data_IF_882393291202
#
_entry.id   IF_882393291202
#
_cell.length_a   1.000
_cell.length_b   1.000
_cell.length_c   1.000
_cell.angle_alpha   90.00
_cell.angle_beta   90.00
_cell.angle_gamma   90.00
#
_symmetry.space_group_name_H-M   'P 1'
#
loop_
_entity.id
_entity.type
_entity.pdbx_description
1 polymer ?
#
# COMPACT_ATOMS: atom_id res chain seq x y z
N UNK A 1 -14.46 31.95 -5.82
CA UNK A 1 -13.65 32.26 -4.71
C UNK A 1 -13.57 31.05 -3.94
N UNK A 2 -12.53 30.80 -4.07
CA UNK A 2 -12.32 29.19 -2.92
C UNK A 2 -12.75 29.40 -1.69
N UNK A 3 -13.29 28.37 -1.30
CA UNK A 3 -13.76 28.37 -0.08
C UNK A 3 -13.06 28.34 1.06
N UNK A 4 -13.09 29.36 2.31
CA UNK A 4 -12.47 29.32 3.11
C UNK A 4 -12.25 28.28 4.44
N UNK A 5 -13.45 27.46 4.29
CA UNK A 5 -13.36 26.29 5.02
C UNK A 5 -12.91 24.85 4.55
N UNK A 6 -13.02 24.82 3.54
CA UNK A 6 -12.01 24.11 2.87
C UNK A 6 -10.50 24.14 2.85
N UNK A 7 -10.14 25.62 2.67
CA UNK A 7 -8.07 25.80 2.97
C UNK A 7 -8.34 25.74 4.02
N UNK A 8 -9.14 26.15 5.35
CA UNK A 8 -8.72 25.65 6.74
C UNK A 8 -8.57 24.27 7.03
N UNK A 9 -9.23 23.48 6.64
CA UNK A 9 -9.58 22.16 6.72
C UNK A 9 -7.89 21.23 6.19
N UNK A 10 -7.85 21.91 5.26
CA UNK A 10 -6.67 20.92 4.33
C UNK A 10 -5.30 22.12 4.53
N UNK A 11 -5.43 22.89 5.68
CA UNK A 11 -4.16 23.45 6.66
C UNK A 11 -3.93 22.69 7.66
N UNK A 12 -5.27 21.99 8.17
CA UNK A 12 -5.18 21.57 9.24
C UNK A 12 -5.06 19.91 9.62
N UNK A 13 -5.43 19.39 8.30
CA UNK A 13 -4.41 17.97 7.93
C UNK A 13 -3.17 18.49 7.76
N UNK A 14 -2.45 19.39 7.09
CA UNK A 14 -1.08 19.45 6.80
C UNK A 14 -0.60 19.45 7.82
N UNK A 15 -0.77 20.57 8.60
CA UNK A 15 -0.28 20.72 9.91
C UNK A 15 -0.07 19.43 11.02
N UNK A 16 -1.31 18.69 10.96
CA UNK A 16 -1.79 17.32 11.89
C UNK A 16 -0.73 16.35 11.62
N UNK A 17 -0.79 15.84 10.14
CA UNK A 17 -0.49 14.60 9.70
C UNK A 17 0.95 14.53 9.15
N UNK A 18 1.97 15.90 8.76
CA UNK A 18 2.82 15.78 8.73
C UNK A 18 3.83 16.79 9.82
N UNK A 19 3.38 16.68 10.72
CA UNK A 19 3.73 16.96 12.07
C UNK A 19 5.02 16.62 12.58
N UNK A 20 5.99 17.44 13.02
CA UNK A 20 7.37 17.04 14.01
C UNK A 20 6.95 15.64 14.42
N UNK A 21 6.16 15.86 15.27
CA UNK A 21 5.81 14.54 16.07
C UNK A 21 5.96 12.99 15.41
N UNK A 22 5.48 12.89 13.85
CA UNK A 22 5.86 11.66 12.86
C UNK A 22 7.02 11.92 12.37
N UNK A 23 7.47 12.77 11.84
CA UNK A 23 8.77 12.63 10.98
C UNK A 23 10.28 12.87 11.44
N UNK A 24 10.09 13.20 12.95
CA UNK A 24 10.94 13.66 13.65
C UNK A 24 11.82 11.82 13.85
N UNK A 25 10.83 10.83 13.64
CA UNK A 25 11.54 9.72 13.81
C UNK A 25 12.76 9.15 12.66
N UNK A 26 12.32 9.71 11.84
CA UNK A 26 13.74 9.51 10.64
C UNK A 26 15.47 10.39 10.93
N UNK A 27 16.20 9.75 10.92
CA UNK A 27 17.30 10.66 11.22
C UNK A 27 17.84 10.96 10.28
N UNK A 28 18.33 12.27 10.52
CA UNK A 28 19.17 12.93 9.43
C UNK A 28 20.72 12.68 8.75
N UNK A 29 20.08 11.97 7.43
CA UNK A 29 22.14 11.60 7.10
C UNK A 29 22.94 12.82 6.56
N UNK A 30 22.86 14.28 6.76
CA UNK A 30 23.43 15.05 6.39
C UNK A 30 24.47 15.24 7.56
N UNK A 31 26.01 15.77 7.26
CA UNK A 31 26.40 16.13 8.46
C UNK A 31 25.98 17.75 8.59
N UNK A 32 26.72 18.13 10.26
CA UNK A 32 26.01 19.65 10.16
C UNK A 32 26.10 20.81 9.45
N UNK A 33 26.93 21.33 8.74
CA UNK A 33 27.13 21.72 7.73
C UNK A 33 25.41 22.07 6.81
N UNK A 34 24.97 20.51 6.35
CA UNK A 34 23.78 20.71 5.81
C UNK A 34 22.57 20.34 6.61
N UNK A 35 22.38 20.46 7.87
CA UNK A 35 21.81 21.13 9.01
C UNK A 35 21.48 22.15 9.33
N UNK A 36 22.45 23.06 9.25
CA UNK A 36 22.55 24.53 9.34
C UNK A 36 21.29 25.76 7.89
N UNK A 37 21.80 25.08 7.24
CA UNK A 37 21.17 25.39 5.88
C UNK A 37 19.33 24.91 5.84
N UNK A 38 19.50 23.89 6.23
CA UNK A 38 17.59 23.20 6.25
C UNK A 38 17.43 22.21 7.43
N UNK A 39 16.91 22.48 8.38
CA UNK A 39 16.67 21.30 9.20
C UNK A 39 15.72 20.00 8.89
N UNK A 40 15.86 18.23 9.35
CA UNK A 40 15.50 17.40 8.53
C UNK A 40 13.58 17.50 8.45
N UNK A 41 13.64 17.79 9.52
CA UNK A 41 12.47 17.88 9.52
C UNK A 41 11.09 18.66 8.52
N UNK A 42 11.61 19.69 8.45
CA UNK A 42 10.98 20.80 7.52
C UNK A 42 11.35 20.66 6.03
N UNK A 43 12.44 19.83 5.82
CA UNK A 43 13.04 19.30 4.41
C UNK A 43 11.82 17.59 4.27
N UNK A 44 12.05 17.52 4.92
CA UNK A 44 10.86 15.95 5.04
C UNK A 44 9.62 16.38 4.53
N UNK A 45 9.02 17.37 5.52
CA UNK A 45 7.51 17.78 5.27
C UNK A 45 7.31 18.52 4.28
N UNK A 46 8.40 19.27 3.24
CA UNK A 46 8.17 19.39 2.44
C UNK A 46 7.98 18.64 1.06
N UNK A 47 9.32 17.44 0.94
CA UNK A 47 9.19 16.21 0.17
C UNK A 47 7.38 15.76 0.51
N UNK A 48 6.76 15.46 1.66
CA UNK A 48 5.71 14.86 1.49
C UNK A 48 4.65 15.76 1.55
N UNK A 49 4.70 17.30 1.55
CA UNK A 49 3.60 18.34 1.22
C UNK A 49 3.57 18.07 -0.43
N UNK A 50 4.54 18.66 -1.18
CA UNK A 50 4.86 18.24 -2.51
C UNK A 50 4.81 16.56 -2.98
N UNK A 51 4.52 15.73 -2.71
CA UNK A 51 4.03 14.46 -3.39
C UNK A 51 2.21 14.15 -3.07
N UNK A 52 2.03 14.99 -1.35
CA UNK A 52 0.35 15.21 -1.30
C UNK A 52 -0.35 16.08 -2.49
N UNK A 53 0.35 17.21 -2.89
CA UNK A 53 0.03 18.32 -3.64
C UNK A 53 -0.01 18.06 -5.17
N UNK A 54 0.46 16.74 -5.46
CA UNK A 54 0.57 16.14 -6.69
C UNK A 54 2.20 16.60 -7.47
N UNK A 55 3.09 16.81 -7.08
CA UNK A 55 3.97 17.45 -7.84
C UNK A 55 4.70 16.00 -8.54
N UNK A 56 4.76 16.46 -9.36
CA UNK A 56 4.98 14.93 -10.41
C UNK A 56 6.90 14.97 -10.10
N UNK A 57 7.88 15.68 -9.99
CA UNK A 57 9.03 15.73 -9.91
C UNK A 57 9.66 16.90 -8.84
N UNK A 58 10.93 16.70 -8.94
CA UNK A 58 11.77 17.46 -7.64
C UNK A 58 11.74 18.68 -8.15
N UNK A 59 11.84 19.12 -9.78
CA UNK A 59 11.67 20.90 -10.09
C UNK A 59 10.52 21.40 -9.92
N UNK A 60 9.31 20.44 -10.02
CA UNK A 60 7.74 21.11 -9.55
C UNK A 60 8.09 21.21 -8.09
N UNK A 61 8.33 20.58 -7.28
CA UNK A 61 8.44 20.71 -6.04
C UNK A 61 9.74 22.11 -5.47
N UNK A 62 10.80 22.28 -6.54
CA UNK A 62 11.66 23.30 -5.93
C UNK A 62 10.81 24.91 -6.92
N UNK A 63 10.12 24.87 -7.81
CA UNK A 63 8.94 25.81 -8.59
C UNK A 63 7.83 26.22 -7.14
N UNK A 64 7.11 24.65 -6.39
CA UNK A 64 5.87 24.91 -5.85
C UNK A 64 6.41 25.72 -4.83
N UNK A 65 7.52 25.32 -3.75
CA UNK A 65 8.80 26.37 -2.94
C UNK A 65 8.89 27.49 -2.93
N UNK A 66 9.35 28.02 -4.37
CA UNK A 66 8.98 29.28 -4.69
C UNK A 66 7.95 30.37 -4.54
N UNK A 67 6.96 29.79 -5.15
CA UNK A 67 5.03 30.28 -5.01
C UNK A 67 4.87 30.21 -3.85
N UNK A 68 4.99 29.47 -2.90
CA UNK A 68 4.32 29.43 -1.57
C UNK A 68 4.28 30.60 -0.82
N UNK A 69 3.60 31.74 -0.13
CA UNK A 69 3.70 32.45 0.36
C UNK A 69 4.57 32.59 1.48
N UNK A 70 5.31 33.45 1.94
CA UNK A 70 6.01 32.87 3.43
C UNK A 70 5.37 32.63 4.58
N UNK A 71 4.37 33.49 4.59
CA UNK A 71 3.68 32.91 5.99
C UNK A 71 3.07 31.79 6.27
N UNK A 72 2.41 30.98 5.17
CA UNK A 72 2.28 29.39 4.53
C UNK A 72 3.48 28.84 5.29
N UNK A 73 4.51 29.15 4.40
CA UNK A 73 5.73 27.69 4.78
C UNK A 73 6.24 27.74 6.05
N UNK A 74 6.37 29.46 6.92
CA UNK A 74 6.55 29.39 8.31
C UNK A 74 5.18 28.62 8.95
N UNK A 75 4.11 28.59 9.14
CA UNK A 75 3.39 28.00 10.16
C UNK A 75 2.93 26.75 9.99
N UNK A 76 2.89 26.22 8.57
CA UNK A 76 3.43 25.10 7.85
C UNK A 76 4.50 24.22 8.24
N UNK A 77 5.39 24.80 8.53
CA UNK A 77 6.77 23.95 9.01
C UNK A 77 7.24 23.72 7.71
N UNK A 78 7.06 24.34 6.76
CA UNK A 78 7.73 23.64 4.99
C UNK A 78 8.83 24.83 4.59
N UNK A 79 10.10 24.10 4.41
CA UNK A 79 11.19 25.26 3.82
C UNK A 79 11.11 26.13 2.46
N UNK A 80 11.52 27.22 2.84
CA UNK A 80 11.68 27.88 1.76
C UNK A 80 11.99 27.46 0.70
N UNK A 81 12.55 28.28 -0.61
CA UNK A 81 12.88 27.61 -1.63
C UNK A 81 14.48 26.58 -1.51
N UNK A 82 13.81 25.25 -2.48
CA UNK A 82 14.34 24.18 -1.84
C UNK A 82 15.37 23.79 -3.19
N UNK A 83 16.28 23.79 -3.47
CA UNK A 83 16.80 23.54 -4.98
C UNK A 83 16.76 21.97 -4.76
N UNK A 84 16.59 21.48 -6.23
CA UNK A 84 15.80 19.66 -6.82
C UNK A 84 17.12 19.19 -6.26
N UNK A 85 18.20 19.58 -6.66
CA UNK A 85 19.98 18.75 -6.15
C UNK A 85 20.15 18.77 -4.77
N UNK A 86 19.26 19.35 -3.74
CA UNK A 86 19.40 19.56 -2.51
C UNK A 86 18.44 18.51 -1.94
N UNK A 87 16.74 18.13 -2.80
CA UNK A 87 15.91 17.22 -2.30
C UNK A 87 17.03 16.02 -2.40
N UNK A 88 17.35 16.07 -4.44
CA UNK A 88 17.70 14.43 -4.50
C UNK A 88 18.85 13.82 -3.35
N UNK A 89 20.09 14.52 -2.93
CA UNK A 89 20.73 14.45 -2.17
C UNK A 89 20.50 13.91 -1.06
N UNK A 90 19.30 14.54 -0.56
CA UNK A 90 18.84 14.27 0.54
C UNK A 90 17.96 13.16 0.69
N UNK A 91 17.80 12.41 -0.06
CA UNK A 91 16.50 11.39 -0.39
C UNK A 91 17.33 9.78 -0.53
N UNK A 92 18.57 10.40 -1.50
CA UNK A 92 19.28 9.04 -1.74
C UNK A 92 20.25 9.02 -0.54
N UNK A 93 20.11 10.10 0.52
CA UNK A 93 20.81 9.55 1.40
C UNK A 93 19.81 8.50 3.28
N UNK A 94 18.83 8.83 2.41
CA UNK A 94 18.19 8.38 4.04
C UNK A 94 17.90 6.64 3.75
N UNK A 95 17.68 6.68 4.96
CA UNK A 95 17.35 4.92 5.77
C UNK A 95 16.30 4.54 5.39
N UNK A 96 16.10 3.68 3.96
CA UNK A 96 14.57 3.21 4.19
C UNK A 96 13.61 2.59 4.91
N UNK A 97 13.80 2.33 6.01
CA UNK A 97 13.63 1.38 6.90
C UNK A 97 13.13 2.51 8.06
N UNK A 98 13.38 3.81 8.34
CA UNK A 98 12.88 4.88 9.05
C UNK A 98 11.75 5.05 8.27
N UNK A 99 11.25 5.06 7.03
CA UNK A 99 10.57 5.54 6.60
C UNK A 99 9.19 4.55 6.66
N UNK A 100 9.79 3.01 6.46
CA UNK A 100 8.70 2.17 6.77
C UNK A 100 8.16 2.08 8.34
N UNK A 101 9.19 2.67 9.24
CA UNK A 101 8.31 3.22 10.83
C UNK A 101 7.96 3.89 10.49
N UNK A 102 7.55 5.50 10.22
CA UNK A 102 6.65 6.24 9.87
C UNK A 102 5.46 5.82 9.40
N UNK A 103 5.46 4.70 8.20
CA UNK A 103 3.97 3.92 7.82
C UNK A 103 3.38 3.42 8.71
N UNK A 104 4.34 2.15 9.59
CA UNK A 104 3.90 1.96 11.08
C UNK A 104 3.20 2.26 11.94
N UNK A 105 3.90 4.00 12.43
CA UNK A 105 3.86 4.81 13.18
C UNK A 105 2.01 4.95 13.01
N UNK A 106 1.95 5.68 11.57
CA UNK A 106 0.97 6.36 11.02
C UNK A 106 -0.19 5.18 11.01
N UNK A 107 -0.07 4.13 10.90
CA UNK A 107 -1.08 2.75 10.20
C UNK A 107 -1.68 2.37 11.81
N UNK A 108 -0.46 2.58 12.90
CA UNK A 108 -1.17 2.71 14.11
C UNK A 108 -1.69 3.10 15.43
N UNK A 109 -1.11 4.61 14.98
CA UNK A 109 -1.82 5.78 14.98
C UNK A 109 -3.43 6.06 14.89
N UNK A 110 -3.73 5.34 13.74
CA UNK A 110 -5.07 5.63 12.91
C UNK A 110 -5.79 4.50 13.38
N UNK A 111 -5.34 3.03 13.55
CA UNK A 111 -6.04 1.86 14.33
C UNK A 111 -6.50 2.53 16.04
N UNK A 112 -5.67 3.09 16.55
CA UNK A 112 -5.86 2.81 17.99
C UNK A 112 -6.70 4.16 18.05
N UNK A 113 -6.58 5.41 17.49
CA UNK A 113 -7.86 6.19 17.58
C UNK A 113 -9.10 5.97 16.83
N UNK A 114 -9.58 4.68 16.63
CA UNK A 114 -10.82 4.30 15.57
C UNK A 114 -10.74 5.30 14.32
N UNK A 115 -9.40 5.83 13.58
CA UNK A 115 -9.57 7.05 12.50
C UNK A 115 -9.89 5.54 11.14
N UNK A 116 -8.93 4.47 11.45
CA UNK A 116 -9.09 3.50 10.59
C UNK A 116 -10.52 2.66 11.21
N UNK A 117 -11.66 2.51 10.11
CA UNK A 117 -12.55 2.13 10.59
C UNK A 117 -12.67 0.60 10.07
N UNK A 118 -13.50 -0.41 10.28
CA UNK A 118 -13.96 -1.64 9.11
C UNK A 118 -14.83 -1.41 8.64
N UNK A 119 -15.11 -2.38 7.35
CA UNK A 119 -16.64 -1.91 6.78
C UNK A 119 -17.37 -2.53 7.40
N UNK A 120 -17.41 -3.99 8.33
CA UNK A 120 -18.48 -4.42 8.32
C UNK A 120 -18.53 -5.66 8.11
N UNK A 121 -17.99 -5.35 6.71
CA UNK A 121 -18.13 -6.97 5.41
C UNK A 121 -17.64 -8.35 6.63
N UNK A 122 -17.00 -8.11 7.01
CA UNK A 122 -16.16 -9.37 7.79
C UNK A 122 -15.80 -9.51 9.33
N UNK A 123 -16.08 -10.52 10.15
CA UNK A 123 -15.93 -10.78 11.26
C UNK A 123 -14.75 -10.16 12.11
N UNK A 124 -13.43 -10.23 11.41
CA UNK A 124 -12.07 -10.16 11.32
C UNK A 124 -11.84 -9.07 10.54
N UNK A 125 -10.38 -8.89 10.78
CA UNK A 125 -9.53 -7.59 10.08
C UNK A 125 -8.85 -8.68 8.65
N UNK A 126 -8.82 -7.98 7.67
CA UNK A 126 -8.60 -8.81 6.64
C UNK A 126 -6.78 -8.01 5.85
N UNK A 127 -5.78 -8.39 6.02
CA UNK A 127 -4.40 -7.79 5.76
C UNK A 127 -4.34 -8.44 4.19
N UNK A 128 -4.32 -7.80 3.02
CA UNK A 128 -3.82 -8.27 1.57
C UNK A 128 -2.39 -7.27 1.30
N UNK A 129 -1.52 -8.30 1.08
CA UNK A 129 -0.02 -8.42 0.68
C UNK A 129 -0.05 -8.55 -0.55
N UNK A 130 0.57 -7.41 -1.60
CA UNK A 130 1.19 -7.91 -2.82
C UNK A 130 2.34 -7.48 -2.51
N UNK A 131 3.66 -7.65 -3.94
CA UNK A 131 4.76 -6.80 -4.48
C UNK A 131 4.76 -5.43 -5.62
N UNK A 132 5.57 -4.86 -5.79
CA UNK A 132 5.60 -4.31 -6.98
C UNK A 132 6.88 -4.19 -7.21
N UNK A 133 7.22 -3.56 -8.50
CA UNK A 133 8.74 -4.12 -9.23
C UNK A 133 9.03 -2.75 -9.87
N UNK A 134 9.02 -1.55 -9.65
CA UNK A 134 9.54 -0.79 -10.42
C UNK A 134 10.85 -0.77 -10.85
N UNK A 135 11.30 -0.92 -12.06
CA UNK A 135 12.49 -0.44 -12.98
C UNK A 135 13.43 0.56 -12.75
N UNK A 136 14.19 0.54 -12.07
CA UNK A 136 15.53 1.68 -12.12
C UNK A 136 16.63 2.12 -13.69
N UNK A 137 17.24 3.45 -13.61
CA UNK A 137 18.77 3.09 -14.56
C UNK A 137 19.57 2.54 -13.38
N UNK A 138 20.20 2.82 -12.20
CA UNK A 138 20.91 2.27 -11.43
C UNK A 138 21.05 1.28 -11.55
N UNK A 139 22.42 0.60 -12.23
CA UNK A 139 22.93 -0.68 -12.13
C UNK A 139 24.24 -1.04 -11.42
N UNK A 140 23.96 -0.27 -9.95
CA UNK A 140 25.65 -0.39 -9.06
C UNK A 140 25.05 -1.30 -7.76
N UNK A 141 25.69 -1.19 -6.86
CA UNK A 141 25.84 -1.96 -5.75
C UNK A 141 24.92 -1.29 -4.90
N UNK A 142 24.10 -1.85 -4.77
CA UNK A 142 22.59 -1.76 -3.75
C UNK A 142 21.82 -2.46 -2.77
N UNK A 143 21.84 -2.89 -1.61
CA UNK A 143 20.81 -3.54 -0.77
C UNK A 143 19.40 -4.22 -1.13
N UNK A 144 19.31 -3.38 -1.93
CA UNK A 144 17.89 -3.56 -2.34
C UNK A 144 17.78 -3.70 -3.68
N UNK A 145 18.68 -3.77 -4.89
CA UNK A 145 18.86 -3.62 -5.70
C UNK A 145 19.03 -5.24 -6.91
N UNK A 146 18.24 -5.60 -7.66
CA UNK A 146 18.48 -6.68 -8.21
C UNK A 146 18.89 -6.05 -10.15
N UNK A 147 20.02 -6.38 -10.36
CA UNK A 147 20.77 -5.89 -11.59
C UNK A 147 19.88 -7.00 -12.64
N UNK A 148 19.31 -6.69 -13.52
CA UNK A 148 19.47 -7.90 -14.39
C UNK A 148 20.62 -7.50 -15.53
N UNK A 149 20.87 -8.27 -16.42
CA UNK A 149 21.65 -8.34 -17.06
C UNK A 149 21.86 -9.09 -18.63
N UNK A 150 21.93 -8.62 -19.28
CA UNK A 150 21.36 -8.97 -21.26
C UNK A 150 22.43 -10.22 -20.89
N UNK A 151 21.55 -11.17 -21.87
CA UNK A 151 21.82 -12.59 -21.31
C UNK A 151 22.82 -12.89 -22.71
N UNK A 152 23.35 -12.22 -23.64
CA UNK A 152 24.08 -12.46 -24.78
C UNK A 152 25.41 -11.48 -24.43
N UNK A 153 25.31 -10.67 -24.05
CA UNK A 153 26.53 -9.57 -23.53
C UNK A 153 27.02 -9.71 -22.29
N UNK A 154 26.20 -10.13 -21.37
CA UNK A 154 26.35 -10.13 -19.78
C UNK A 154 26.44 -8.41 -19.34
N UNK A 155 26.30 -7.58 -20.44
CA UNK A 155 26.52 -6.52 -19.75
C UNK A 155 24.68 -6.04 -18.68
N UNK A 156 25.26 -5.34 -17.60
CA UNK A 156 23.56 -4.70 -16.91
C UNK A 156 23.27 -3.91 -17.89
N UNK A 157 21.85 -3.79 -17.84
CA UNK A 157 21.01 -3.00 -18.40
C UNK A 157 19.98 -2.44 -17.89
N UNK A 158 19.05 -3.11 -16.74
CA UNK A 158 18.65 -2.09 -15.90
C UNK A 158 18.53 -2.74 -13.87
N UNK A 159 18.60 -1.78 -13.26
CA UNK A 159 18.18 -2.34 -12.19
C UNK A 159 16.46 -2.59 -11.51
N UNK A 160 16.29 -3.50 -10.45
CA UNK A 160 14.49 -3.44 -10.44
C UNK A 160 14.99 -3.61 -8.39
N UNK A 161 14.20 -2.54 -7.76
CA UNK A 161 13.68 -2.53 -6.47
C UNK A 161 12.45 -3.37 -6.07
N UNK A 162 12.29 -3.90 -5.31
CA UNK A 162 11.09 -4.52 -4.73
C UNK A 162 10.79 -4.09 -3.78
N UNK A 163 9.25 -3.60 -3.25
CA UNK A 163 8.52 -3.74 -1.79
C UNK A 163 7.33 -4.38 -1.79
N UNK A 164 6.86 -5.62 -0.35
CA UNK A 164 6.06 -6.09 -0.45
C UNK A 164 5.13 -4.87 0.13
N UNK A 165 3.89 -4.63 -0.55
CA UNK A 165 3.03 -3.51 0.02
C UNK A 165 1.93 -4.34 1.09
N UNK A 166 1.69 -4.08 2.66
CA UNK A 166 0.64 -4.65 3.22
C UNK A 166 -0.96 -3.50 3.16
N UNK A 167 -1.87 -4.06 2.89
CA UNK A 167 -3.26 -3.50 2.95
C UNK A 167 -4.37 -3.80 3.88
N UNK A 168 -4.73 -2.95 4.85
CA UNK A 168 -6.01 -3.35 5.32
C UNK A 168 -7.29 -3.40 4.66
N UNK A 169 -7.54 -4.55 3.63
CA UNK A 169 -8.53 -4.15 2.93
C UNK A 169 -10.04 -4.21 3.21
N UNK A 170 -10.11 -5.02 4.54
CA UNK A 170 -11.55 -4.72 5.61
C UNK A 170 -11.76 -3.37 6.41
N UNK A 171 -10.90 -2.28 5.82
CA UNK A 171 -11.04 -1.35 6.74
C UNK A 171 -11.39 -0.19 5.35
N UNK A 172 -12.14 1.05 5.48
CA UNK A 172 -12.59 1.57 4.89
C UNK A 172 -11.36 2.51 4.35
N UNK A 173 -11.39 2.73 3.29
CA UNK A 173 -10.60 3.46 2.15
C UNK A 173 -9.24 2.63 1.97
N UNK A 174 -8.95 1.61 2.58
CA UNK A 174 -8.18 -0.10 2.38
C UNK A 174 -6.63 0.91 3.03
N UNK A 175 -6.83 1.26 4.01
CA UNK A 175 -5.19 2.35 4.40
C UNK A 175 -4.04 1.19 4.22
N UNK A 176 -3.02 1.54 3.48
CA UNK A 176 -1.55 0.98 3.14
C UNK A 176 -0.74 0.82 4.76
N UNK A 177 -1.02 -0.36 5.57
CA UNK A 177 -0.26 -0.37 6.89
C UNK A 177 1.52 -0.69 7.09
N UNK A 178 2.09 -1.37 5.75
CA UNK A 178 3.18 -1.76 5.44
C UNK A 178 3.86 -1.47 4.31
N UNK A 179 4.71 -1.56 4.08
CA UNK A 179 5.69 -1.30 2.92
C UNK A 179 7.40 -1.95 3.09
N UNK A 180 7.67 -2.66 2.75
CA UNK A 180 8.83 -3.77 3.24
C UNK A 180 9.72 -3.77 2.07
N UNK A 181 10.78 -3.27 2.02
CA UNK A 181 11.40 -3.46 0.72
C UNK A 181 12.46 -4.74 0.77
N UNK A 182 12.21 -5.33 -0.25
CA UNK A 182 12.96 -6.48 -0.52
C UNK A 182 14.45 -6.52 -0.80
N UNK A 183 15.32 -7.79 0.06
CA UNK A 183 16.99 -7.48 -0.78
C UNK A 183 16.61 -7.97 -2.19
N UNK A 184 17.83 -7.27 -2.98
CA UNK A 184 18.49 -7.15 -4.32
C UNK A 184 18.49 -9.21 -4.11
N UNK A 185 19.33 -10.02 -3.42
CA UNK A 185 19.67 -11.27 -3.09
C UNK A 185 18.50 -11.89 -2.72
N UNK A 186 16.89 -11.36 -2.77
CA UNK A 186 15.73 -12.37 -2.32
C UNK A 186 14.74 -12.03 -3.47
N UNK A 187 13.92 -12.78 -2.89
CA UNK A 187 12.29 -12.18 -4.20
C UNK A 187 11.18 -12.31 -2.86
N UNK A 188 10.10 -11.81 -3.34
CA UNK A 188 8.78 -11.96 -2.73
C UNK A 188 8.59 -12.78 -1.50
N UNK A 189 8.71 -14.28 -2.11
CA UNK A 189 8.28 -15.73 -2.12
C UNK A 189 9.66 -16.06 -0.64
N UNK A 190 11.13 -15.51 -0.79
CA UNK A 190 11.85 -15.53 0.43
C UNK A 190 11.76 -14.44 1.00
N UNK A 191 11.37 -13.32 1.07
CA UNK A 191 11.12 -12.19 1.81
C UNK A 191 9.79 -11.87 2.52
N UNK A 192 8.39 -12.90 2.17
CA UNK A 192 7.48 -12.71 2.78
C UNK A 192 7.14 -12.94 4.38
N UNK A 193 8.19 -13.90 4.94
CA UNK A 193 7.86 -13.66 6.11
C UNK A 193 8.65 -12.92 7.24
N UNK A 194 9.35 -12.22 6.57
CA UNK A 194 10.13 -10.58 7.41
C UNK A 194 9.04 -10.21 7.27
N UNK A 195 8.34 -9.79 6.23
CA UNK A 195 7.04 -9.15 5.93
C UNK A 195 6.39 -8.81 6.45
N UNK A 196 5.91 -10.09 6.86
CA UNK A 196 4.82 -10.56 7.75
C UNK A 196 5.20 -10.38 9.02
N UNK A 197 5.82 -10.68 9.58
CA UNK A 197 6.49 -10.14 11.11
C UNK A 197 6.37 -8.70 11.16
N UNK A 198 6.93 -8.10 10.69
CA UNK A 198 6.72 -6.53 10.40
C UNK A 198 5.40 -6.33 10.61
N UNK A 199 4.12 -6.65 10.02
CA UNK A 199 2.78 -6.33 9.63
C UNK A 199 2.15 -7.17 11.59
N UNK A 200 2.76 -8.28 11.60
CA UNK A 200 1.78 -8.69 13.15
C UNK A 200 2.72 -7.90 14.14
N UNK A 201 3.94 -7.73 14.46
CA UNK A 201 4.65 -6.59 15.04
C UNK A 201 3.93 -5.41 15.44
N UNK A 202 3.41 -4.68 14.75
CA UNK A 202 2.95 -3.32 14.57
C UNK A 202 1.44 -3.80 14.71
N UNK A 203 0.78 -4.35 14.01
CA UNK A 203 -0.97 -4.48 13.74
C UNK A 203 -1.50 -5.84 14.23
N UNK A 204 -0.44 -7.08 15.00
CA UNK A 204 -1.02 -8.06 14.84
C UNK A 204 -2.58 -8.93 15.51
N UNK A 205 -3.05 -7.50 16.25
CA UNK A 205 -4.24 -7.40 17.36
C UNK A 205 -5.77 -7.01 15.97
N UNK A 206 -4.70 -6.48 15.08
CA UNK A 206 -6.31 -5.66 13.84
C UNK A 206 -6.78 -6.45 13.08
N UNK A 207 -5.82 -7.60 12.80
CA UNK A 207 -6.40 -8.49 11.68
C UNK A 207 -5.86 -9.81 11.76
N UNK A 208 -6.84 -10.79 11.51
CA UNK A 208 -6.78 -12.39 11.66
C UNK A 208 -6.88 -13.14 10.39
N UNK A 209 -6.64 -12.34 9.30
CA UNK A 209 -6.50 -13.11 7.87
C UNK A 209 -5.43 -12.66 7.49
N UNK A 210 -4.47 -13.43 6.13
CA UNK A 210 -3.64 -12.36 5.14
C UNK A 210 -4.18 -13.45 4.06
N UNK A 211 -4.15 -12.17 2.79
CA UNK A 211 -4.59 -12.63 1.56
C UNK A 211 -3.15 -12.49 1.18
N UNK A 212 -2.85 -13.38 0.07
CA UNK A 212 -1.62 -13.04 -0.75
C UNK A 212 -1.64 -13.63 -2.12
N UNK A 213 -1.27 -13.19 -3.18
CA UNK A 213 -1.03 -13.86 -4.80
C UNK A 213 -0.93 -15.45 -4.70
N UNK A 214 -0.71 -15.59 -6.28
CA UNK A 214 -0.12 -16.76 -6.40
C UNK A 214 2.22 -16.48 -6.01
N UNK A 215 2.65 -15.54 -6.21
CA UNK A 215 3.66 -15.22 -6.11
C UNK A 215 4.25 -15.43 -4.87
N UNK A 216 4.08 -15.73 -3.67
CA UNK A 216 4.31 -15.68 -1.98
C UNK A 216 3.43 -17.19 -1.79
N UNK A 217 2.47 -18.03 -2.68
CA UNK A 217 2.10 -18.71 -2.47
C UNK A 217 3.05 -20.42 -2.37
N UNK A 218 3.29 -21.02 -0.89
CA UNK A 218 3.71 -22.03 -0.71
C UNK A 218 3.51 -22.49 0.77
N UNK A 219 4.30 -23.91 1.08
CA UNK A 219 3.64 -24.62 2.49
C UNK A 219 4.36 -23.74 3.49
N UNK A 220 5.68 -23.26 2.96
CA UNK A 220 6.43 -22.53 4.20
C UNK A 220 5.71 -21.26 4.95
N UNK A 221 5.61 -20.25 3.71
CA UNK A 221 4.83 -19.06 3.92
C UNK A 221 3.33 -19.55 4.15
N UNK A 222 2.80 -20.65 4.11
CA UNK A 222 1.50 -20.78 4.74
C UNK A 222 1.62 -21.55 6.40
N UNK A 223 2.87 -21.87 6.63
CA UNK A 223 2.80 -22.41 8.04
C UNK A 223 3.82 -20.82 8.58
N UNK A 224 3.85 -20.52 8.31
CA UNK A 224 4.91 -18.93 8.82
C UNK A 224 3.47 -17.74 9.30
N UNK A 225 2.16 -17.61 8.12
CA UNK A 225 1.14 -17.17 8.51
C UNK A 225 0.29 -18.04 10.03
N UNK A 226 0.51 -19.33 10.09
CA UNK A 226 -0.36 -20.25 11.16
C UNK A 226 1.15 -19.90 12.24
N UNK A 227 1.89 -19.84 12.31
CA UNK A 227 2.91 -19.61 13.44
C UNK A 227 2.75 -18.23 13.57
N UNK A 228 2.47 -17.21 13.15
CA UNK A 228 2.55 -15.90 13.75
C UNK A 228 0.92 -16.11 14.21
N UNK A 229 -0.22 -16.39 14.19
CA UNK A 229 -1.35 -17.06 15.60
C UNK A 229 -2.31 -16.49 14.15
N UNK A 230 -2.20 -16.56 13.01
CA UNK A 230 -2.86 -15.95 12.05
C UNK A 230 -3.59 -16.82 10.51
N UNK A 231 -4.18 -17.02 10.32
CA UNK A 231 -4.85 -17.72 8.93
C UNK A 231 -4.82 -17.10 7.47
N UNK A 232 -4.37 -18.00 6.88
CA UNK A 232 -3.97 -17.70 5.34
C UNK A 232 -5.40 -17.78 4.57
N UNK A 233 -4.85 -17.30 3.34
CA UNK A 233 -6.08 -17.02 2.18
C UNK A 233 -4.81 -17.12 0.87
N UNK A 234 -4.67 -18.13 0.25
CA UNK A 234 -3.85 -18.06 -1.19
C UNK A 234 -4.21 -18.10 -2.14
N UNK A 235 -3.66 -17.52 -3.41
CA UNK A 235 -4.38 -18.20 -4.95
C UNK A 235 -3.22 -18.93 -4.68
N UNK A 236 -3.53 -20.23 -5.64
CA UNK A 236 -2.53 -21.28 -6.28
C UNK A 236 -2.90 -21.11 -8.07
N UNK A 237 -1.92 -21.01 -8.34
CA UNK A 237 -1.84 -20.40 -9.99
C UNK A 237 -1.38 -21.31 -10.70
N UNK A 238 -0.19 -21.93 -10.51
CA UNK A 238 1.15 -23.00 -11.14
C UNK A 238 -0.05 -24.59 -11.83
N UNK A 239 -0.68 -24.36 -12.93
CA UNK A 239 -1.02 -25.80 -13.16
C UNK A 239 -0.33 -27.20 -12.90
N UNK A 240 1.03 -26.79 -13.16
CA UNK A 240 2.04 -27.99 -12.68
C UNK A 240 1.88 -28.20 -11.17
N UNK A 241 1.58 -27.68 -10.36
CA UNK A 241 1.76 -28.29 -8.87
C UNK A 241 0.40 -28.87 -8.67
N UNK A 242 1.09 -30.34 -8.09
CA UNK A 242 0.25 -31.16 -7.15
C UNK A 242 -1.29 -30.58 -6.93
N UNK A 243 -0.62 -29.62 -5.85
CA UNK A 243 -1.73 -29.07 -5.12
C UNK A 243 -3.23 -28.45 -6.23
N UNK A 244 -2.32 -27.36 -7.01
CA UNK A 244 -3.59 -27.29 -8.17
C UNK A 244 -4.33 -28.02 -8.51
N UNK A 245 -3.30 -28.87 -9.59
CA UNK A 245 -4.35 -30.23 -9.97
C UNK A 245 -5.18 -31.05 -8.77
N UNK A 246 -4.71 -31.63 -7.16
CA UNK A 246 -5.93 -31.93 -6.49
C UNK A 246 -7.09 -31.02 -6.46
N UNK A 247 -7.29 -29.54 -6.52
CA UNK A 247 -8.40 -28.39 -6.12
C UNK A 247 -8.86 -28.80 -7.07
N UNK A 248 -8.46 -28.67 -8.70
CA UNK A 248 -9.09 -28.67 -9.67
C UNK A 248 -9.89 -30.21 -9.98
N UNK A 249 -9.37 -31.38 -9.51
CA UNK A 249 -10.18 -32.59 -9.38
C UNK A 249 -11.57 -32.69 -8.23
N UNK A 250 -11.16 -32.23 -6.81
CA UNK A 250 -11.78 -32.12 -6.10
C UNK A 250 -13.51 -31.29 -6.01
N UNK A 251 -13.01 -30.30 -6.91
CA UNK A 251 -13.91 -29.34 -7.52
C UNK A 251 -14.21 -29.04 -8.27
N UNK A 252 -14.00 -30.64 -9.78
CA UNK A 252 -15.05 -30.47 -10.45
C UNK A 252 -16.48 -30.50 -10.71
N UNK A 253 -16.83 -31.41 -10.29
CA UNK A 253 -18.65 -31.57 -10.23
C UNK A 253 -18.99 -30.64 -9.12
N UNK A 254 -18.17 -30.26 -8.06
CA UNK A 254 -19.14 -29.07 -7.22
C UNK A 254 -20.11 -27.91 -7.60
N UNK A 255 -21.04 -28.05 -7.34
CA UNK A 255 -22.24 -27.12 -7.93
C UNK A 255 -21.83 -25.72 -7.36
N UNK A 256 -21.84 -24.12 -8.12
CA UNK A 256 -21.98 -23.07 -7.39
C UNK A 256 -22.61 -23.02 -5.78
N UNK A 257 -21.79 -22.82 -5.24
CA UNK A 257 -22.01 -22.38 -3.47
C UNK A 257 -22.78 -20.61 -3.35
N UNK A 258 -21.93 -19.77 -4.40
CA UNK A 258 -22.36 -18.45 -4.53
C UNK A 258 -22.09 -18.01 -5.99
N UNK A 259 -22.64 -16.65 -6.36
CA UNK A 259 -22.94 -16.04 -7.44
C UNK A 259 -23.16 -14.68 -7.09
N UNK A 260 -21.97 -13.23 -7.97
CA UNK A 260 -21.69 -12.37 -8.23
C UNK A 260 -22.30 -12.03 -9.43
N UNK A 261 -23.20 -11.14 -9.81
CA UNK A 261 -22.75 -10.41 -10.91
C UNK A 261 -22.47 -7.96 -10.97
N UNK A 262 -21.63 -7.85 -11.37
CA UNK A 262 -21.24 -6.64 -11.39
C UNK A 262 -21.36 -6.31 -13.12
N UNK A 263 -22.21 -4.95 -13.11
CA UNK A 263 -22.23 -4.37 -14.39
C UNK A 263 -21.58 -3.28 -14.59
N UNK A 264 -20.86 -2.79 -15.32
CA UNK A 264 -20.50 -1.40 -15.86
C UNK A 264 -20.41 -0.63 -16.94
N UNK A 265 -21.25 0.08 -17.42
CA UNK A 265 -21.43 0.17 -18.82
C UNK A 265 -21.87 -0.67 -19.56
N UNK A 266 -21.22 -1.18 -21.04
CA UNK A 266 -21.93 -2.41 -21.57
C UNK A 266 -20.44 -3.40 -21.19
N UNK A 267 -19.99 -3.72 -20.05
CA UNK A 267 -19.24 -4.80 -19.44
C UNK A 267 -19.77 -4.97 -18.71
N UNK A 268 -20.27 -6.99 -18.39
CA UNK A 268 -20.68 -7.38 -17.25
C UNK A 268 -20.10 -8.78 -16.68
N UNK A 269 -19.90 -8.58 -15.35
CA UNK A 269 -18.92 -9.89 -15.22
C UNK A 269 -19.38 -10.72 -13.70
N UNK A 270 -19.78 -11.67 -14.55
CA UNK A 270 -20.29 -12.80 -13.55
C UNK A 270 -19.50 -13.71 -12.68
N UNK A 271 -19.68 -14.01 -11.26
CA UNK A 271 -18.49 -14.46 -11.07
C UNK A 271 -19.27 -15.74 -10.07
N UNK A 272 -18.95 -17.02 -10.54
CA UNK A 272 -19.22 -17.98 -9.27
C UNK A 272 -18.43 -18.80 -8.55
N UNK A 273 -18.61 -19.10 -7.50
CA UNK A 273 -17.80 -19.86 -6.40
C UNK A 273 -18.09 -21.09 -6.09
N UNK A 274 -17.26 -22.27 -6.50
CA UNK A 274 -17.51 -23.40 -5.68
C UNK A 274 -16.64 -23.58 -4.43
N UNK A 275 -17.04 -24.34 -3.34
CA UNK A 275 -15.41 -24.19 -2.40
C UNK A 275 -16.36 -25.70 -1.31
N UNK A 276 -14.90 -25.88 -0.45
CA UNK A 276 -15.55 -27.79 -0.29
C UNK A 276 -14.77 -27.53 0.82
N UNK A 277 -15.17 -28.01 1.99
CA UNK A 277 -14.28 -28.34 3.06
C UNK A 277 -13.20 -29.40 2.73
N UNK A 278 -11.76 -29.21 3.29
CA UNK A 278 -11.00 -30.29 3.17
C UNK A 278 -10.26 -30.14 4.75
N UNK A 279 -10.57 -31.84 4.46
CA UNK A 279 -10.12 -32.34 5.82
C UNK A 279 -9.03 -33.54 5.16
N UNK A 280 -7.89 -33.65 5.90
CA UNK A 280 -6.54 -34.09 4.97
C UNK A 280 -7.04 -35.79 6.06
N UNK A 281 -8.13 -36.23 5.29
CA UNK A 281 -8.44 -37.69 5.36
C UNK A 281 -8.02 -38.80 4.66
N UNK A 282 -7.85 -38.77 3.38
CA UNK A 282 -7.08 -39.28 2.13
C UNK A 282 -5.32 -39.87 2.13
N UNK A 283 -5.03 -40.48 2.57
CA UNK A 283 -3.08 -41.05 2.04
C UNK A 283 -2.95 -40.63 1.33
N UNK A 284 -3.36 -40.17 0.01
CA UNK A 284 -3.00 -39.65 -1.64
C UNK A 284 -3.17 -38.05 -1.76
N UNK A 285 -3.66 -37.12 -1.05
CA UNK A 285 -3.93 -35.57 -1.66
C UNK A 285 -2.80 -34.93 -0.93
N UNK A 286 -2.31 -34.37 -1.66
CA UNK A 286 -1.07 -33.32 -1.33
C UNK A 286 -1.33 -32.11 -1.46
N UNK A 287 -2.69 -31.96 -0.89
CA UNK A 287 -3.11 -30.70 0.28
C UNK A 287 -2.05 -30.80 1.68
N UNK A 288 -1.78 -28.94 1.59
CA UNK A 288 -1.08 -28.76 2.71
C UNK A 288 -1.80 -29.29 3.47
N UNK A 289 -0.83 -29.88 4.67
CA UNK A 289 -1.65 -30.67 6.41
C UNK A 289 -2.52 -29.49 6.85
N UNK A 290 -2.34 -28.13 6.66
CA UNK A 290 -3.72 -27.16 7.29
C UNK A 290 -4.23 -26.64 6.96
N UNK A 291 -4.41 -27.08 5.21
CA UNK A 291 -5.58 -26.64 4.53
C UNK A 291 -6.76 -27.44 5.20
N UNK A 292 -8.42 -26.24 5.45
CA UNK A 292 -9.08 -26.48 5.68
C UNK A 292 -10.50 -26.04 4.79
N UNK A 293 -10.54 -25.48 3.46
CA UNK A 293 -11.08 -24.89 2.70
C UNK A 293 -10.29 -24.47 1.16
N UNK A 294 -11.08 -25.45 0.73
CA UNK A 294 -10.69 -25.08 -1.34
C UNK A 294 -11.79 -24.63 -1.63
N UNK A 295 -11.25 -23.67 -3.10
CA UNK A 295 -11.89 -22.93 -3.54
C UNK A 295 -11.67 -23.14 -5.09
N UNK A 296 -12.61 -22.78 -5.99
CA UNK A 296 -12.77 -22.29 -7.20
C UNK A 296 -13.66 -21.51 -7.70
N UNK A 297 -13.07 -20.29 -8.19
CA UNK A 297 -13.81 -18.96 -8.69
C UNK A 297 -13.62 -19.05 -10.31
N UNK A 298 -15.13 -19.10 -10.74
CA UNK A 298 -15.20 -18.80 -12.55
C UNK A 298 -15.75 -17.41 -12.56
N UNK A 299 -14.80 -16.74 -13.11
CA UNK A 299 -15.26 -15.70 -13.52
C UNK A 299 -15.60 -14.84 -15.18
N UNK A 300 -16.67 -14.92 -15.57
CA UNK A 300 -16.87 -15.00 -16.98
C UNK A 300 -17.40 -13.30 -17.14
N UNK A 301 -16.39 -12.61 -18.28
CA UNK A 301 -16.55 -11.75 -18.73
C UNK A 301 -17.74 -11.20 -19.84
N UNK A 302 -18.28 -10.46 -20.20
CA UNK A 302 -19.14 -10.03 -21.06
C UNK A 302 -19.26 -8.56 -21.67
N UNK A 303 -19.43 -8.61 -22.72
CA UNK A 303 -19.54 -7.52 -23.82
C UNK A 303 -20.78 -7.78 -24.20
N UNK A 304 -21.83 -7.30 -23.94
CA UNK A 304 -23.03 -6.81 -23.91
C UNK A 304 -23.45 -8.60 -24.11
N UNK A 305 -24.17 -8.82 -24.48
CA UNK A 305 -24.59 -10.68 -24.62
C UNK A 305 -23.28 -11.72 -24.80
N UNK A 306 -22.10 -10.98 -25.78
CA UNK A 306 -20.88 -11.82 -25.97
C UNK A 306 -20.18 -12.17 -25.00
N UNK A 307 -20.12 -13.54 -24.74
CA UNK A 307 -18.53 -13.80 -23.73
C UNK A 307 -17.48 -13.32 -24.59
N UNK A 308 -16.73 -13.00 -23.66
CA UNK A 308 -15.46 -12.36 -24.18
C UNK A 308 -14.42 -12.77 -23.56
N UNK A 309 -14.16 -13.36 -22.23
CA UNK A 309 -13.16 -13.97 -21.19
C UNK A 309 -14.17 -14.64 -20.47
N UNK A 310 -13.16 -16.08 -20.00
CA UNK A 310 -13.21 -16.86 -19.00
C UNK A 310 -11.92 -17.40 -18.38
N UNK A 311 -12.06 -16.91 -17.09
CA UNK A 311 -11.27 -16.98 -16.32
C UNK A 311 -11.72 -18.15 -14.65
N UNK A 312 -10.98 -18.75 -14.65
CA UNK A 312 -10.32 -19.95 -13.56
C UNK A 312 -9.51 -19.44 -12.71
N UNK A 313 -9.89 -19.84 -11.02
CA UNK A 313 -8.54 -19.18 -10.61
C UNK A 313 -9.24 -20.45 -9.10
N UNK A 314 -8.09 -20.81 -8.35
CA UNK A 314 -7.82 -21.76 -7.47
C UNK A 314 -7.71 -21.01 -6.18
N UNK A 315 -8.21 -21.56 -4.84
CA UNK A 315 -7.76 -21.03 -3.37
C UNK A 315 -7.80 -21.68 -2.66
N UNK A 316 -6.59 -21.87 -1.28
CA UNK A 316 -6.36 -22.52 -0.09
C UNK A 316 -6.43 -21.86 0.74
N UNK A 317 -7.14 -22.31 2.01
CA UNK A 317 -7.32 -21.20 3.41
C UNK A 317 -7.25 -22.06 4.51
N UNK A 318 -6.54 -21.65 5.35
CA UNK A 318 -6.73 -22.66 6.65
C UNK A 318 -7.98 -22.22 7.56
N UNK A 319 -8.78 -21.39 6.96
CA UNK A 319 -9.89 -21.47 7.77
C UNK A 319 -10.73 -22.28 7.35
N UNK A 320 -12.21 -22.67 8.85
CA UNK A 320 -12.79 -23.35 8.18
C UNK A 320 -13.98 -23.01 7.13
N UNK A 321 -14.55 -23.98 6.35
CA UNK A 321 -15.49 -23.69 5.43
C UNK A 321 -16.83 -22.73 5.77
N UNK A 322 -16.97 -23.08 7.29
CA UNK A 322 -18.01 -22.71 7.92
C UNK A 322 -17.97 -21.07 8.73
N UNK A 323 -16.91 -20.33 8.70
CA UNK A 323 -16.40 -19.28 8.65
C UNK A 323 -16.99 -18.22 8.09
N UNK A 324 -17.47 -18.28 6.88
CA UNK A 324 -17.70 -17.22 6.17
C UNK A 324 -19.19 -17.93 5.65
N UNK A 325 -19.84 -16.96 5.47
CA UNK A 325 -21.26 -17.47 4.01
C UNK A 325 -20.55 -17.44 2.75
N UNK A 326 -20.94 -18.19 1.85
CA UNK A 326 -20.50 -18.66 0.70
C UNK A 326 -20.64 -17.02 0.11
N UNK A 327 -21.54 -16.38 -0.15
CA UNK A 327 -21.40 -15.22 -0.71
C UNK A 327 -20.19 -14.07 -0.53
N UNK A 328 -19.93 -14.20 1.41
CA UNK A 328 -18.76 -13.66 2.08
C UNK A 328 -17.75 -14.08 1.74
N UNK A 329 -16.91 -15.36 1.07
CA UNK A 329 -16.23 -15.62 0.84
C UNK A 329 -16.07 -15.32 -1.08
N UNK A 330 -17.09 -15.40 -1.34
CA UNK A 330 -16.53 -14.75 -2.72
C UNK A 330 -16.30 -13.12 -2.44
N UNK A 331 -17.00 -12.46 -1.84
CA UNK A 331 -16.76 -11.00 -1.53
C UNK A 331 -15.20 -10.91 -1.20
N UNK A 332 -14.68 -11.49 -0.25
CA UNK A 332 -13.20 -11.67 0.09
C UNK A 332 -12.45 -11.97 -0.72
N UNK A 333 -12.79 -13.13 -1.61
CA UNK A 333 -11.90 -13.15 -2.90
C UNK A 333 -12.12 -12.00 -3.61
N UNK A 334 -12.98 -11.61 -4.02
CA UNK A 334 -12.96 -10.04 -5.14
C UNK A 334 -12.37 -8.98 -4.11
N UNK A 335 -12.40 -8.69 -3.03
CA UNK A 335 -11.81 -7.81 -2.33
C UNK A 335 -10.55 -8.03 -2.11
N UNK A 336 -9.86 -9.19 -2.38
CA UNK A 336 -8.04 -9.62 -2.46
C UNK A 336 -7.40 -8.14 -3.20
N UNK A 337 -7.89 -8.25 -4.77
CA UNK A 337 -7.72 -6.79 -4.92
C UNK A 337 -7.87 -5.51 -4.69
N UNK A 338 -8.14 -5.46 -3.54
CA UNK A 338 -7.92 -4.03 -2.77
C UNK A 338 -6.69 -3.43 -2.92
N UNK A 339 -5.52 -4.47 -2.55
CA UNK A 339 -3.81 -4.19 -2.90
C UNK A 339 -3.37 -3.57 -4.37
N UNK A 340 -4.17 -4.48 -5.58
CA UNK A 340 -3.81 -3.91 -6.60
C UNK A 340 -4.76 -2.71 -6.71
N UNK A 341 -5.86 -2.15 -6.09
CA UNK A 341 -6.48 -0.79 -6.28
C UNK A 341 -5.86 -0.05 -5.52
N UNK A 342 -4.45 -0.31 -4.14
CA UNK A 342 -3.67 0.42 -3.86
C UNK A 342 -2.93 1.03 -4.71
N UNK A 343 -2.12 -0.03 -5.46
CA UNK A 343 -0.96 -0.02 -6.71
C UNK A 343 -2.00 0.92 -7.83
N UNK A 344 -2.80 1.23 -8.32
CA UNK A 344 -3.41 2.00 -9.15
C UNK A 344 -3.76 2.88 -8.92
N UNK A 345 -3.64 3.19 -7.65
CA UNK A 345 -4.32 4.81 -7.23
C UNK A 345 -2.53 5.37 -6.92
N UNK A 346 -1.12 4.40 -6.08
CA UNK A 346 0.24 4.95 -7.09
C UNK A 346 0.26 5.18 -8.28
N UNK A 347 -0.37 4.39 -9.11
CA UNK A 347 0.30 4.82 -10.24
C UNK A 347 -0.35 5.45 -11.56
N UNK A 348 -1.48 6.11 -11.22
CA UNK A 348 -2.66 7.05 -11.51
C UNK A 348 -2.50 7.90 -11.30
N UNK A 349 -2.91 8.43 -10.07
CA UNK A 349 -2.70 9.56 -9.12
C UNK A 349 -1.12 10.18 -8.28
N UNK A 350 -0.57 9.54 -8.48
CA UNK A 350 1.16 9.58 -7.34
C UNK A 350 1.74 9.21 -8.67
N UNK A 351 1.49 9.32 -9.91
CA UNK A 351 2.15 9.02 -11.18
C UNK A 351 3.71 8.39 -10.95
N UNK A 352 3.29 7.05 -9.85
CA UNK A 352 4.56 6.62 -9.39
C UNK A 352 5.47 5.69 -10.68
N UNK A 353 4.78 5.48 -11.60
CA UNK A 353 5.51 4.55 -12.81
C UNK A 353 5.83 5.64 -13.65
N UNK A 354 5.05 6.52 -14.16
CA UNK A 354 5.31 7.59 -15.13
C UNK A 354 6.34 8.71 -14.72
N UNK A 355 6.53 9.20 -13.54
CA UNK A 355 7.46 10.42 -12.71
C UNK A 355 7.74 9.71 -11.26
N UNK A 356 9.00 8.78 -11.32
CA UNK A 356 9.95 8.62 -10.54
C UNK A 356 10.51 9.70 -10.35
N UNK A 357 10.56 10.18 -9.34
CA UNK A 357 11.60 11.14 -9.12
C UNK A 357 12.99 11.25 -9.12
N UNK A 358 13.32 9.99 -8.98
CA UNK A 358 14.69 9.50 -8.82
C UNK A 358 14.45 8.27 -9.82
N UNK A 359 16.03 7.99 -11.00
CA UNK A 359 15.46 6.65 -11.47
C UNK A 359 17.51 6.60 -11.44
N UNK A 360 18.19 7.54 -10.93
CA UNK A 360 19.98 6.94 -11.14
C UNK A 360 20.82 6.34 -10.04
N UNK A 361 19.27 6.60 -8.97
CA UNK A 361 20.14 5.76 -7.55
C UNK A 361 19.01 5.07 -6.81
N UNK A 362 19.32 3.37 -6.68
CA UNK A 362 18.41 2.16 -6.54
C UNK A 362 17.97 2.90 -4.98
N UNK A 363 18.61 3.14 -4.06
CA UNK A 363 18.37 3.89 -2.37
C UNK A 363 16.91 5.50 -2.72
N UNK A 364 17.22 5.79 -3.34
CA UNK A 364 16.74 7.64 -3.58
C UNK A 364 14.98 6.90 -4.34
N UNK A 365 15.15 6.51 -5.51
CA UNK A 365 14.35 5.48 -5.96
C UNK A 365 13.08 4.96 -4.62
N UNK A 366 13.82 3.88 -4.26
CA UNK A 366 12.88 3.26 -2.83
C UNK A 366 12.35 3.86 -1.41
N UNK A 367 12.99 5.47 -1.39
CA UNK A 367 12.89 6.18 -0.38
C UNK A 367 11.61 7.50 -1.03
N UNK A 368 11.40 7.35 -2.37
CA UNK A 368 10.42 7.82 -2.85
C UNK A 368 9.28 7.06 -2.74
N UNK A 369 9.47 5.89 -3.44
CA UNK A 369 8.20 5.06 -2.98
C UNK A 369 7.70 4.91 -2.13
N UNK A 370 8.27 4.89 -0.56
CA UNK A 370 8.28 4.89 0.44
C UNK A 370 7.52 6.04 0.70
N UNK A 371 7.76 7.08 0.81
CA UNK A 371 7.06 8.12 0.96
C UNK A 371 5.69 8.47 0.25
N UNK A 372 5.83 7.79 -1.16
CA UNK A 372 4.06 8.08 -1.76
C UNK A 372 3.50 7.11 -0.66
N UNK A 373 3.87 6.07 -0.55
CA UNK A 373 2.93 5.01 0.23
C UNK A 373 2.46 5.50 1.28
N UNK A 374 3.78 6.41 2.77
CA UNK A 374 3.35 7.02 3.61
C UNK A 374 1.97 8.17 3.37
N UNK A 375 2.58 9.21 2.33
CA UNK A 375 1.99 9.86 1.84
C UNK A 375 0.34 9.60 1.41
N UNK A 376 -0.07 8.45 1.05
CA UNK A 376 -1.44 7.60 0.45
C UNK A 376 -1.65 7.09 1.94
N UNK A 377 -1.28 6.77 2.93
CA UNK A 377 -2.46 6.26 4.26
C UNK A 377 -2.30 7.47 4.85
N UNK A 378 -1.45 8.93 5.07
CA UNK A 378 -1.62 9.89 5.99
C UNK A 378 -3.25 10.43 5.36
N UNK A 379 -3.07 10.63 3.90
CA UNK A 379 -4.34 11.24 3.22
C UNK A 379 -5.60 10.25 3.18
N UNK A 380 -5.33 8.82 3.47
CA UNK A 380 -6.57 8.33 3.23
C UNK A 380 -6.84 8.12 5.07
N UNK A 381 -6.29 8.45 6.12
CA UNK A 381 -6.82 9.10 7.63
C UNK A 381 -7.67 10.14 7.27
N UNK A 382 -7.04 11.15 6.24
CA UNK A 382 -8.02 12.17 5.83
C UNK A 382 -9.11 12.05 5.72
N UNK A 383 -8.93 11.19 4.50
CA UNK A 383 -10.75 11.15 4.07
C UNK A 383 -11.49 10.85 4.93
N UNK A 384 -11.10 9.36 5.60
CA UNK A 384 -11.71 8.00 6.78
C UNK A 384 -12.37 9.31 7.95
N UNK A 385 -11.79 10.28 8.25
CA UNK A 385 -12.15 10.62 9.29
C UNK A 385 -12.70 12.07 9.42
N UNK A 386 -11.82 12.85 8.30
CA UNK A 386 -12.05 14.87 8.32
C UNK A 386 -13.28 14.43 7.44
N UNK A 387 -13.72 13.89 6.35
CA UNK A 387 -14.29 14.34 5.36
C UNK A 387 -15.61 12.97 5.66
N UNK A 388 -16.13 13.42 6.54
CA UNK A 388 -17.45 12.39 6.70
C UNK A 388 -18.69 12.82 5.96
N UNK A 389 -19.15 13.76 4.85
CA UNK A 389 -20.04 13.78 4.49
C UNK A 389 -19.43 13.08 2.64
N UNK A 390 -20.61 12.30 2.46
CA UNK A 390 -20.88 11.24 1.72
C UNK A 390 -20.09 12.03 -0.03
N UNK A 391 -20.28 13.09 -0.42
CA UNK A 391 -19.96 13.60 -1.89
C UNK A 391 -18.31 13.88 -1.11
N UNK A 392 -18.24 14.03 0.03
CA UNK A 392 -16.26 14.25 0.27
C UNK A 392 -15.78 12.70 0.16
N UNK A 393 -16.47 11.68 0.22
CA UNK A 393 -15.67 10.36 0.68
C UNK A 393 -15.20 9.96 -1.19
N UNK A 394 -16.39 10.42 -1.83
CA UNK A 394 -16.26 10.44 -3.47
C UNK A 394 -15.69 11.17 -4.22
N UNK A 395 -14.94 12.05 -3.38
CA UNK A 395 -13.67 12.92 -3.92
C UNK A 395 -12.73 12.16 -4.28
N UNK A 396 -12.23 12.25 -5.69
CA UNK A 396 -10.84 11.75 -6.60
C UNK A 396 -9.66 11.96 -6.11
N UNK A 397 -8.96 11.14 -6.06
CA UNK A 397 -7.04 11.27 -5.08
C UNK A 397 -7.17 12.93 -6.01
N UNK A 398 -7.26 13.23 -7.33
CA UNK A 398 -6.86 14.38 -8.23
C UNK A 398 -7.03 15.72 -7.87
N UNK A 399 -8.58 15.25 -7.04
CA UNK A 399 -9.03 16.56 -6.35
C UNK A 399 -8.28 17.13 -5.10
N UNK A 400 -8.08 15.59 -4.07
CA UNK A 400 -7.57 16.15 -3.09
C UNK A 400 -6.48 16.79 -3.15
N UNK A 401 -5.45 16.91 -4.38
CA UNK A 401 -3.97 17.08 -4.29
C UNK A 401 -4.38 18.07 -4.62
N UNK A 402 -5.28 18.64 -5.18
CA UNK A 402 -5.45 20.02 -5.92
C UNK A 402 -6.01 21.10 -4.93
N UNK A 403 -6.76 20.79 -4.04
CA UNK A 403 -7.20 21.35 -2.65
C UNK A 403 -5.98 21.46 -2.00
N UNK A 404 -4.85 20.25 -1.99
CA UNK A 404 -3.86 20.58 -0.75
C UNK A 404 -2.96 21.73 -1.52
N UNK A 405 -2.39 21.63 -3.19
CA UNK A 405 -1.84 22.57 -3.74
C UNK A 405 -2.57 24.18 -3.32
N UNK A 406 -3.79 24.32 -3.53
CA UNK A 406 -4.57 25.83 -3.20
C UNK A 406 -4.44 25.87 -2.00
N UNK A 407 -4.78 25.01 -1.36
CA UNK A 407 -4.18 25.25 0.45
C UNK A 407 -2.80 26.06 0.25
N UNK A 408 -1.73 25.30 -0.26
CA UNK A 408 -0.44 26.57 -0.08
C UNK A 408 -0.38 26.99 -0.92
N UNK A 409 -0.92 27.76 -1.84
CA UNK A 409 -0.55 29.19 -3.00
C UNK A 409 -1.51 29.88 -2.33
N UNK A 410 -2.42 29.57 -1.91
CA UNK A 410 -3.56 30.46 -1.54
C UNK A 410 -4.74 30.99 0.11
N UNK A 411 -3.61 30.18 0.78
CA UNK A 411 -3.92 30.47 2.62
C UNK A 411 -3.34 31.07 3.01
N UNK A 412 -4.31 32.07 3.55
CA UNK A 412 -4.50 33.41 4.14
C UNK A 412 -3.75 33.22 5.75
N UNK A 413 -3.59 34.03 6.65
CA UNK A 413 -3.33 34.34 8.13
C UNK A 413 -4.33 33.73 8.68
N UNK A 414 -5.63 34.66 8.55
CA UNK A 414 -6.77 34.05 9.33
C UNK A 414 -7.22 32.83 9.07
N UNK A 415 -6.75 31.58 8.35
CA UNK A 415 -7.08 30.65 7.92
C UNK A 415 -6.05 29.61 8.29
N UNK A 416 -5.13 30.19 8.97
CA UNK A 416 -3.74 29.51 9.80
C UNK A 416 -3.53 29.54 11.02
N UNK A 417 -4.05 30.35 11.66
CA UNK A 417 -3.99 30.36 13.06
C UNK A 417 -4.77 29.72 13.64
N UNK A 418 -4.20 29.70 14.93
CA UNK A 418 -4.88 28.31 16.29
C UNK A 418 -4.45 26.44 15.16
N UNK A 419 -3.77 26.44 14.38
CA UNK A 419 -3.93 24.72 13.88
C UNK A 419 -2.56 24.62 14.24
N UNK A 420 -2.92 23.08 15.42
CA UNK A 420 -2.29 22.50 16.51
C UNK A 420 -2.06 21.21 15.74
N UNK A 421 -0.31 21.15 15.55
CA UNK A 421 0.37 19.66 15.63
C UNK A 421 -0.49 18.16 16.31
N UNK A 422 -0.72 17.23 15.62
CA UNK A 422 -0.88 16.06 16.40
C UNK A 422 0.34 15.40 16.75
N UNK A 423 0.09 14.71 17.93
CA UNK A 423 1.22 13.71 18.25
C UNK A 423 0.46 12.24 18.26
N UNK A 424 1.54 11.50 17.43
CA UNK A 424 1.51 10.29 16.76
C UNK A 424 1.49 9.12 18.25
N UNK A 425 0.71 8.08 18.40
CA UNK A 425 1.25 6.82 19.11
C UNK A 425 1.87 5.69 18.41
N UNK A 426 3.21 5.84 19.11
CA UNK A 426 4.43 4.49 18.44
C UNK A 426 3.75 3.23 18.83
N UNK A 427 3.91 2.26 17.85
CA UNK A 427 3.39 0.56 18.29
C UNK A 427 4.46 0.47 19.17
N UNK A 428 3.90 -0.69 20.44
CA UNK A 428 4.97 -0.97 21.96
C UNK A 428 6.40 -1.43 20.83
N UNK A 429 6.07 -2.53 19.96
CA UNK A 429 7.32 -2.24 19.28
C UNK A 429 8.30 -1.78 18.65
N UNK A 430 8.60 -0.32 18.76
CA UNK A 430 9.11 0.77 18.33
C UNK A 430 8.54 1.69 19.01
N UNK A 431 8.36 1.57 20.14
CA UNK A 431 8.76 2.72 21.29
C UNK A 431 10.34 2.11 21.93
#
# INVERSE_FOLDING_TARGET
MRDSRTLRRTAGFISRYFSNALLKFVEDPRGARGRRWKSATPLLRTVCVGLASGCKGLQELEALTQRMPQKVRSLLGICRFTPDTTVRDYLCALKPYDLCKLIWIAGYDGLRRKAIRTTGQFPWGVMSMDGKYPTVRDVGADRYLQVHHDEETGEAVYGVIRVITGVLISAVGRPLLGATPVPGSTNELGHFTQALGELVRAYGRYFRVVLYDAGAASLANASAVLAAGKHYFFQIADPRWVMHQTIELLLADIPAAACTEESKGNKRVVRELMLRSSKPTAKNLTLWVHARTIFKVVSRTYEGDTLKHTQIRYFVSSLEACELSPEKWLQLIVQRWGVETVHQILDCAFEEDKHPWITSDANGALVVMLLRRLVYTLMTLYKSVTLRSEGHREMTWRELMAQIRDTLEWARDDILQGLRPRTFAVPPAFA
#
